data_IF_689754193648
#
_entry.id   IF_689754193648
#
_cell.length_a   1.000
_cell.length_b   1.000
_cell.length_c   1.000
_cell.angle_alpha   90.00
_cell.angle_beta   90.00
_cell.angle_gamma   90.00
#
_symmetry.space_group_name_H-M   'P 1'
#
loop_
_entity.id
_entity.type
_entity.pdbx_description
1 polymer ?
#
# COMPACT_ATOMS: atom_id res chain seq x y z
N UNK A 1 2.95 -26.77 23.95
CA UNK A 1 2.76 -25.81 23.49
C UNK A 1 2.29 -24.59 23.43
N UNK A 2 3.42 -23.60 23.91
CA UNK A 2 3.23 -22.04 24.12
C UNK A 2 2.43 -21.18 23.36
N UNK A 3 1.44 -21.06 23.25
CA UNK A 3 0.32 -20.36 22.87
C UNK A 3 1.35 -18.97 22.61
N UNK A 4 1.30 -18.26 21.34
CA UNK A 4 2.17 -17.26 21.04
C UNK A 4 1.05 -16.07 21.54
N UNK A 5 1.48 -15.70 22.64
CA UNK A 5 0.89 -14.74 23.40
C UNK A 5 1.22 -13.23 22.43
N UNK A 6 0.70 -12.99 21.27
CA UNK A 6 0.67 -11.58 20.92
C UNK A 6 0.03 -10.61 21.30
N UNK A 7 1.35 -9.70 21.53
CA UNK A 7 0.93 -8.81 22.58
C UNK A 7 -0.20 -7.57 21.90
N UNK A 8 -1.21 -7.07 22.81
CA UNK A 8 -2.18 -5.93 22.09
C UNK A 8 -1.54 -5.15 21.36
N UNK A 9 -0.35 -4.37 21.58
CA UNK A 9 0.52 -3.42 20.93
C UNK A 9 0.88 -3.98 19.84
N UNK A 10 1.36 -5.12 19.74
CA UNK A 10 1.61 -5.90 18.32
C UNK A 10 0.67 -5.74 16.88
N UNK A 11 -1.04 -6.28 17.70
CA UNK A 11 -2.03 -6.80 17.18
C UNK A 11 -2.14 -4.99 16.41
N UNK A 12 -2.58 -4.42 17.68
CA UNK A 12 -3.12 -2.85 17.39
C UNK A 12 -2.12 -1.94 15.88
N UNK A 13 -0.73 -2.30 16.27
CA UNK A 13 0.51 -1.36 15.28
C UNK A 13 -0.02 -2.37 13.76
N UNK A 14 -0.28 -3.88 13.55
CA UNK A 14 -0.46 -4.37 12.86
C UNK A 14 -1.56 -3.74 11.58
N UNK A 15 -3.20 -3.65 13.26
CA UNK A 15 -4.36 -2.95 12.14
C UNK A 15 -4.19 -1.73 12.39
N UNK A 16 -3.48 -1.00 12.81
CA UNK A 16 -3.22 0.78 12.33
C UNK A 16 -2.66 0.93 10.84
N UNK A 17 -1.49 -0.49 10.67
CA UNK A 17 -1.11 -0.05 9.60
C UNK A 17 -1.57 -0.59 7.87
N UNK A 18 -2.76 -1.45 8.47
CA UNK A 18 -3.86 -2.14 7.60
C UNK A 18 -4.62 -0.50 7.06
N UNK A 19 -5.19 -0.34 8.37
CA UNK A 19 -6.56 1.26 7.98
C UNK A 19 -5.41 1.79 7.70
N UNK A 20 -4.36 2.28 8.10
CA UNK A 20 -3.35 3.95 7.30
C UNK A 20 -3.25 3.44 5.79
N UNK A 21 -2.81 2.41 5.53
CA UNK A 21 -2.66 1.86 4.27
C UNK A 21 -4.06 2.06 3.33
N UNK A 22 -5.13 1.75 3.87
CA UNK A 22 -6.46 1.37 2.82
C UNK A 22 -7.10 3.09 3.24
N UNK A 23 -7.02 3.64 3.94
CA UNK A 23 -7.59 5.17 3.99
C UNK A 23 -6.97 5.95 3.44
N UNK A 24 -5.71 5.79 3.38
CA UNK A 24 -4.96 6.71 2.40
C UNK A 24 -5.11 6.81 0.70
N UNK A 25 -4.71 5.88 0.44
CA UNK A 25 -4.90 5.67 -1.17
C UNK A 25 -5.99 4.23 -1.76
N UNK A 26 -6.57 3.77 -1.57
CA UNK A 26 -7.97 2.79 -1.98
C UNK A 26 -8.43 3.70 -2.66
N UNK A 27 -9.11 4.95 -2.46
CA UNK A 27 -10.11 5.00 -3.07
C UNK A 27 -9.06 6.35 -4.86
N UNK A 28 -7.92 6.18 -4.48
CA UNK A 28 -7.65 6.51 -5.91
C UNK A 28 -7.39 5.38 -6.57
N UNK A 29 -7.37 4.10 -6.10
CA UNK A 29 -7.16 3.09 -7.17
C UNK A 29 -8.75 2.34 -7.50
N UNK A 30 -9.80 2.62 -6.87
CA UNK A 30 -10.74 2.90 -7.53
C UNK A 30 -11.09 4.40 -8.22
N UNK A 31 -10.26 5.25 -8.36
CA UNK A 31 -10.41 6.17 -9.58
C UNK A 31 -9.94 5.54 -10.95
N UNK A 32 -8.82 4.94 -10.47
CA UNK A 32 -7.94 4.54 -11.60
C UNK A 32 -8.91 3.32 -12.44
N UNK A 33 -9.37 1.93 -11.87
CA UNK A 33 -10.58 1.42 -12.31
C UNK A 33 -11.24 2.02 -13.10
N UNK A 34 -11.81 3.09 -12.59
CA UNK A 34 -13.08 3.68 -12.94
C UNK A 34 -12.97 4.26 -14.59
N UNK A 35 -11.71 4.66 -14.49
CA UNK A 35 -11.13 5.58 -15.60
C UNK A 35 -10.83 4.22 -16.90
N UNK A 36 -10.57 3.15 -16.59
CA UNK A 36 -10.71 1.97 -17.27
C UNK A 36 -11.71 1.36 -17.77
N UNK A 37 -12.70 1.67 -17.07
CA UNK A 37 -14.20 1.49 -17.54
C UNK A 37 -14.62 0.14 -16.55
N UNK A 38 -14.53 0.11 -15.19
CA UNK A 38 -14.58 -0.84 -14.38
C UNK A 38 -15.93 -0.69 -13.93
N UNK A 39 -16.53 -1.55 -13.41
CA UNK A 39 -17.99 -2.07 -13.09
C UNK A 39 -17.63 -1.83 -11.38
N UNK A 40 -18.73 -1.45 -10.59
CA UNK A 40 -18.51 -1.35 -9.18
C UNK A 40 -17.90 -2.94 -8.89
N UNK A 41 -18.64 -3.81 -8.80
CA UNK A 41 -18.69 -5.35 -9.05
C UNK A 41 -16.86 -5.84 -9.61
N UNK A 42 -16.60 -5.57 -10.08
CA UNK A 42 -14.68 -5.75 -10.63
C UNK A 42 -14.15 -4.69 -10.22
N UNK A 43 -14.50 -3.70 -9.43
CA UNK A 43 -13.65 -3.10 -9.00
C UNK A 43 -13.42 -3.35 -7.03
N UNK A 44 -14.27 -3.99 -6.99
CA UNK A 44 -14.68 -4.80 -5.60
C UNK A 44 -14.14 -6.16 -5.62
N UNK A 45 -13.93 -6.70 -6.96
CA UNK A 45 -12.93 -7.97 -6.94
C UNK A 45 -11.44 -7.25 -7.03
N UNK A 46 -11.30 -6.43 -7.76
CA UNK A 46 -10.16 -6.10 -7.82
C UNK A 46 -9.28 -5.75 -6.17
N UNK A 47 -9.99 -4.92 -5.74
CA UNK A 47 -10.23 -4.97 -3.97
C UNK A 47 -9.16 -6.03 -3.46
N UNK A 48 -10.19 -7.30 -3.50
CA UNK A 48 -10.04 -8.71 -3.01
C UNK A 48 -9.06 -9.16 -3.47
N UNK A 49 -8.65 -9.12 -4.51
CA UNK A 49 -7.24 -9.52 -5.28
C UNK A 49 -6.47 -8.65 -4.31
N UNK A 50 -6.29 -7.26 -4.70
CA UNK A 50 -4.72 -6.59 -4.00
C UNK A 50 -4.80 -6.93 -2.53
N UNK A 51 -5.55 -7.15 -1.76
CA UNK A 51 -6.13 -7.22 -0.27
C UNK A 51 -5.20 -9.03 0.03
N UNK A 52 -6.17 -9.55 -0.94
CA UNK A 52 -5.28 -11.07 -0.56
C UNK A 52 -3.79 -11.30 -1.26
N UNK A 53 -3.30 -10.58 -2.02
CA UNK A 53 -1.84 -10.56 -2.24
C UNK A 53 -1.55 -9.81 -1.57
N UNK A 54 -1.67 -8.79 -0.88
CA UNK A 54 -0.85 -7.88 -0.11
C UNK A 54 -0.49 -9.04 1.07
N UNK A 55 -1.76 -9.37 1.73
CA UNK A 55 -1.83 -10.27 3.07
C UNK A 55 -0.83 -11.50 2.54
N UNK A 56 -1.23 -12.15 1.67
CA UNK A 56 -0.35 -13.61 1.37
C UNK A 56 1.11 -13.09 1.51
N UNK A 57 1.48 -12.16 0.76
CA UNK A 57 2.99 -11.72 0.39
C UNK A 57 3.71 -11.04 1.49
N UNK A 58 2.90 -10.26 2.38
CA UNK A 58 3.44 -9.54 3.59
C UNK A 58 3.32 -10.80 4.23
N UNK A 59 2.98 -11.78 5.05
CA UNK A 59 2.76 -12.93 5.53
C UNK A 59 3.86 -13.84 5.22
N UNK A 60 4.14 -14.48 4.25
CA UNK A 60 5.14 -15.35 3.68
C UNK A 60 6.40 -14.42 3.98
N UNK A 61 6.46 -13.67 3.33
CA UNK A 61 8.21 -12.74 3.22
C UNK A 61 8.32 -12.54 4.83
N UNK A 62 7.12 -12.01 5.85
CA UNK A 62 7.27 -11.69 7.56
C UNK A 62 8.07 -12.85 8.04
N UNK A 63 7.09 -14.06 7.67
CA UNK A 63 7.33 -15.35 7.92
C UNK A 63 8.75 -16.29 8.43
N UNK A 64 9.14 -16.02 6.74
CA UNK A 64 10.22 -16.34 6.10
C UNK A 64 11.54 -15.68 6.69
N UNK A 65 11.76 -14.61 6.64
CA UNK A 65 12.76 -13.76 7.15
C UNK A 65 12.67 -13.23 8.42
N UNK A 66 11.51 -13.54 9.53
CA UNK A 66 11.33 -13.47 10.90
C UNK A 66 11.62 -11.70 10.82
N UNK A 67 10.98 -10.57 9.68
CA UNK A 67 11.51 -9.54 9.86
C UNK A 67 10.14 -9.26 8.95
N UNK A 68 9.67 -7.52 9.54
CA UNK A 68 8.11 -7.15 8.99
C UNK A 68 8.57 -6.34 7.79
N UNK A 69 7.80 -7.51 6.92
CA UNK A 69 8.36 -7.02 5.93
C UNK A 69 6.85 -6.93 5.44
N UNK A 70 6.31 -5.41 5.31
CA UNK A 70 4.95 -5.16 4.83
C UNK A 70 4.83 -4.82 3.47
N UNK A 71 3.68 -5.97 2.64
CA UNK A 71 3.81 -5.16 1.16
C UNK A 71 2.56 -4.45 1.19
N UNK A 72 2.33 -3.89 0.04
CA UNK A 72 1.59 -2.43 -0.26
C UNK A 72 1.32 -2.61 -1.89
N UNK A 73 0.41 -1.55 -2.59
CA UNK A 73 0.18 -1.29 -3.69
C UNK A 73 0.98 0.23 -4.03
N UNK A 74 1.83 0.37 -5.32
CA UNK A 74 2.17 1.38 -5.39
C UNK A 74 1.20 2.90 -6.10
N UNK A 75 0.90 3.31 -4.53
CA UNK A 75 0.14 4.48 -4.40
C UNK A 75 0.62 5.80 -5.99
N UNK A 76 1.47 5.68 -6.43
CA UNK A 76 1.93 6.65 -7.57
C UNK A 76 1.61 5.79 -8.40
N UNK A 77 1.62 4.65 -8.69
CA UNK A 77 1.01 3.93 -9.73
C UNK A 77 -0.40 4.06 -10.35
N UNK A 78 -0.97 4.23 -8.93
CA UNK A 78 -2.08 4.27 -9.03
C UNK A 78 -2.45 5.52 -9.55
N UNK A 79 -2.12 7.06 -9.07
CA UNK A 79 -2.48 7.73 -9.43
C UNK A 79 -1.71 7.77 -10.82
N UNK A 80 -0.66 7.70 -11.63
CA UNK A 80 -0.41 7.56 -12.73
C UNK A 80 -1.66 6.81 -13.20
N UNK A 81 -2.35 5.58 -13.15
CA UNK A 81 -3.23 4.88 -13.90
C UNK A 81 -4.70 5.76 -13.78
N UNK A 82 -4.52 6.58 -12.98
CA UNK A 82 -6.03 7.47 -13.22
C UNK A 82 -6.09 7.80 -14.79
N UNK A 83 -4.56 8.72 -14.94
CA UNK A 83 -4.91 9.51 -16.29
C UNK A 83 -4.04 8.34 -17.60
N UNK A 84 -3.66 7.45 -17.13
CA UNK A 84 -2.98 6.39 -18.37
C UNK A 84 -4.02 5.47 -18.62
N UNK A 85 -4.91 5.34 -17.85
CA UNK A 85 -6.14 4.36 -18.29
C UNK A 85 -7.41 5.16 -18.78
N UNK A 86 -7.47 6.54 -19.26
CA UNK A 86 -8.51 7.36 -19.84
C UNK A 86 -8.82 6.69 -21.00
N UNK A 87 -10.29 6.36 -21.29
CA UNK A 87 -10.55 6.05 -22.81
C UNK A 87 -9.95 4.61 -23.07
N UNK A 88 -9.18 3.71 -22.33
CA UNK A 88 -8.60 2.01 -22.33
C UNK A 88 -9.68 1.27 -22.17
N UNK A 89 -9.95 0.06 -22.57
CA UNK A 89 -10.69 -1.03 -22.05
C UNK A 89 -10.53 -1.85 -20.68
N UNK A 90 -10.71 -2.94 -19.95
CA UNK A 90 -10.50 -3.03 -18.52
C UNK A 90 -9.31 -4.65 -18.79
N UNK A 91 -9.51 -4.92 -20.54
CA UNK A 91 -8.68 -5.81 -20.82
C UNK A 91 -6.88 -5.36 -21.40
N UNK A 92 -7.10 -3.59 -21.91
CA UNK A 92 -5.93 -3.37 -21.95
C UNK A 92 -5.27 -2.97 -20.55
N UNK A 93 -6.06 -2.70 -19.68
CA UNK A 93 -5.34 -2.14 -17.95
C UNK A 93 -4.85 -3.35 -18.00
N UNK A 94 -5.47 -4.79 -18.13
CA UNK A 94 -4.72 -5.92 -17.82
C UNK A 94 -3.69 -6.50 -18.33
N UNK A 95 -3.83 -5.70 -19.90
CA UNK A 95 -2.36 -6.07 -20.92
C UNK A 95 -0.99 -4.93 -20.12
N UNK A 96 -1.80 -3.87 -19.78
CA UNK A 96 -0.44 -3.11 -19.29
C UNK A 96 -0.14 -3.09 -17.60
N UNK A 97 -0.80 -4.04 -16.67
CA UNK A 97 -0.87 -5.02 -15.51
C UNK A 97 0.70 -5.82 -15.46
N UNK A 98 0.11 -6.98 -16.39
CA UNK A 98 1.16 -8.16 -16.94
C UNK A 98 2.24 -7.07 -17.58
N UNK A 99 2.24 -6.57 -18.49
CA UNK A 99 3.80 -5.88 -19.08
C UNK A 99 4.69 -5.27 -17.33
N UNK A 100 4.16 -4.46 -16.67
CA UNK A 100 4.46 -3.77 -15.77
C UNK A 100 5.01 -4.85 -14.77
N UNK A 101 4.40 -6.07 -14.31
CA UNK A 101 4.34 -6.67 -13.00
C UNK A 101 5.69 -7.60 -14.18
N UNK A 102 5.57 -8.03 -15.29
CA UNK A 102 7.04 -9.01 -15.74
C UNK A 102 7.94 -7.94 -16.15
N UNK A 103 8.37 -6.94 -16.19
CA UNK A 103 9.48 -5.46 -16.32
C UNK A 103 9.93 -5.60 -14.36
N UNK A 104 9.02 -6.05 -13.57
CA UNK A 104 9.60 -5.76 -12.06
C UNK A 104 10.14 -6.75 -11.24
N UNK A 105 9.68 -8.57 -12.27
CA UNK A 105 9.95 -9.56 -12.39
C UNK A 105 11.76 -9.92 -12.90
N UNK A 106 11.54 -9.19 -14.25
CA UNK A 106 12.69 -9.14 -14.81
C UNK A 106 13.88 -8.12 -13.60
N UNK A 107 13.04 -6.96 -13.36
CA UNK A 107 14.20 -5.82 -12.63
C UNK A 107 14.91 -7.30 -11.06
N UNK A 108 13.82 -8.45 -10.71
CA UNK A 108 14.32 -8.54 -9.44
C UNK A 108 15.71 -9.73 -10.21
N UNK A 109 14.76 -10.54 -10.94
CA UNK A 109 15.77 -11.83 -11.22
C UNK A 109 17.36 -11.42 -12.02
N UNK A 110 17.20 -10.01 -12.47
CA UNK A 110 18.68 -9.53 -12.79
C UNK A 110 19.39 -8.81 -11.75
N UNK A 111 18.76 -8.64 -11.00
CA UNK A 111 19.36 -8.02 -9.89
C UNK A 111 19.70 -6.60 -10.10
N UNK A 112 18.86 -6.31 -10.85
CA UNK A 112 19.37 -5.07 -11.37
C UNK A 112 18.95 -3.20 -10.09
N UNK A 113 17.54 -3.84 -10.12
CA UNK A 113 17.34 -2.89 -8.98
C UNK A 113 17.64 -3.26 -7.37
N UNK A 114 18.46 -3.93 -6.69
CA UNK A 114 19.33 -4.62 -6.05
C UNK A 114 20.82 -4.07 -5.71
N UNK A 115 21.43 -3.93 -7.39
CA UNK A 115 22.77 -3.33 -7.63
C UNK A 115 22.60 -1.76 -7.57
N UNK A 116 21.26 -0.85 -7.36
CA UNK A 116 20.82 0.27 -7.47
C UNK A 116 20.70 0.82 -6.00
N UNK A 117 19.92 -0.04 -5.47
CA UNK A 117 19.44 0.13 -4.13
C UNK A 117 21.24 -0.27 -3.31
N UNK A 118 22.06 -0.68 -3.34
CA UNK A 118 23.56 -0.91 -2.86
C UNK A 118 23.86 0.66 -2.94
N UNK A 119 23.85 1.59 -4.14
CA UNK A 119 24.48 3.01 -4.51
C UNK A 119 24.23 3.89 -3.55
N UNK A 120 22.56 3.65 -3.31
CA UNK A 120 21.84 4.77 -2.39
C UNK A 120 22.49 4.67 -0.99
N UNK A 121 23.00 5.68 -0.75
CA UNK A 121 23.64 6.19 0.50
C UNK A 121 22.06 6.50 1.72
N UNK A 122 22.54 6.40 2.65
CA UNK A 122 21.85 6.02 4.03
C UNK A 122 20.97 7.58 4.32
N UNK A 123 21.65 8.57 4.00
CA UNK A 123 21.59 10.07 3.88
C UNK A 123 20.29 9.94 3.37
N UNK A 124 20.53 9.70 1.54
CA UNK A 124 19.45 9.50 0.54
C UNK A 124 17.96 8.61 1.03
N UNK A 125 18.72 7.57 1.67
CA UNK A 125 17.45 6.21 2.25
C UNK A 125 16.25 7.60 3.44
N UNK A 126 17.22 8.33 4.11
CA UNK A 126 16.40 8.90 4.91
C UNK A 126 15.39 10.16 4.36
N UNK A 127 16.49 10.85 3.37
CA UNK A 127 15.73 12.05 2.77
C UNK A 127 14.57 11.52 1.84
N UNK A 128 14.39 10.38 1.40
CA UNK A 128 13.25 9.85 1.24
C UNK A 128 12.37 9.47 1.67
N UNK A 129 12.29 8.80 2.60
CA UNK A 129 11.38 8.83 3.82
C UNK A 129 10.67 10.40 4.39
N UNK A 130 11.76 11.54 4.59
CA UNK A 130 11.48 12.41 4.55
C UNK A 130 10.63 13.14 3.79
N UNK A 131 10.91 13.26 2.24
CA UNK A 131 10.34 13.68 1.53
C UNK A 131 8.82 13.39 1.22
N UNK A 132 8.64 11.72 1.40
CA UNK A 132 7.42 11.55 1.23
C UNK A 132 6.32 11.77 2.40
N UNK A 133 6.92 11.50 3.81
CA UNK A 133 6.19 11.58 4.96
C UNK A 133 6.04 13.43 4.81
N UNK A 134 6.72 14.46 4.33
CA UNK A 134 6.23 15.64 4.08
C UNK A 134 5.24 15.75 3.44
N UNK A 135 5.24 15.76 2.04
CA UNK A 135 4.31 15.65 1.04
C UNK A 135 2.90 14.56 1.77
N UNK A 136 2.99 14.02 2.36
CA UNK A 136 1.71 13.11 3.11
C UNK A 136 1.17 14.32 4.09
N UNK A 137 2.13 14.59 4.70
CA UNK A 137 1.71 16.11 6.08
C UNK A 137 1.19 17.25 5.47
N UNK A 138 1.90 17.83 4.31
CA UNK A 138 1.05 18.57 3.85
C UNK A 138 0.07 18.61 2.99
N UNK A 139 -0.05 17.29 2.34
CA UNK A 139 -1.82 17.06 1.27
C UNK A 139 -3.16 17.23 2.72
N UNK A 140 -2.21 16.51 3.45
CA UNK A 140 -3.47 16.45 4.79
C UNK A 140 -3.86 17.75 5.21
N UNK A 141 -3.34 18.86 5.15
CA UNK A 141 -3.72 20.33 4.97
C UNK A 141 -4.37 21.12 4.42
N UNK A 142 -4.04 20.71 2.44
CA UNK A 142 -5.06 20.53 1.66
C UNK A 142 -6.11 20.56 1.51
N UNK A 143 -6.96 19.53 2.19
CA UNK A 143 -8.46 19.35 2.47
C UNK A 143 -9.43 20.11 3.57
N UNK A 144 -8.21 20.73 4.40
CA UNK A 144 -8.86 21.48 5.53
C UNK A 144 -9.70 22.92 4.92
N UNK A 145 -9.54 23.47 3.60
CA UNK A 145 -10.59 23.66 3.20
C UNK A 145 -11.76 23.05 2.55
N UNK A 146 -13.15 22.86 3.15
CA UNK A 146 -14.36 22.67 2.90
C UNK A 146 -14.63 21.74 4.21
N UNK A 147 -13.84 21.26 4.80
CA UNK A 147 -13.64 20.06 5.79
C UNK A 147 -12.83 20.01 7.30
N UNK A 148 -12.97 21.59 7.26
CA UNK A 148 -12.55 22.22 9.03
C UNK A 148 -13.23 21.49 10.08
N UNK A 149 -14.41 21.09 10.00
CA UNK A 149 -14.71 20.36 11.67
C UNK A 149 -14.19 18.93 11.53
N UNK A 150 -14.49 17.97 10.97
CA UNK A 150 -13.97 16.84 10.25
C UNK A 150 -12.20 17.05 10.80
N UNK A 151 -11.47 17.52 9.27
CA UNK A 151 -9.92 17.99 9.51
C UNK A 151 -9.80 18.29 10.70
N UNK A 152 -9.99 19.19 11.31
CA UNK A 152 -9.93 19.78 12.78
C UNK A 152 -9.62 18.86 14.01
N UNK A 153 -10.98 18.16 14.14
CA UNK A 153 -11.63 17.79 14.75
C UNK A 153 -10.61 16.14 15.05
N UNK A 154 -10.53 15.08 13.61
CA UNK A 154 -9.64 14.55 13.97
C UNK A 154 -7.74 14.56 13.94
N UNK A 155 -7.90 16.11 13.93
CA UNK A 155 -6.25 16.62 14.12
C UNK A 155 -6.31 16.60 16.38
N UNK A 156 -7.49 17.33 16.58
CA UNK A 156 -7.50 17.54 18.02
C UNK A 156 -7.89 15.68 18.91
N UNK A 157 -8.53 14.85 18.20
CA UNK A 157 -8.33 13.93 18.86
C UNK A 157 -7.35 13.29 18.67
N UNK A 158 -6.83 12.95 18.00
CA UNK A 158 -4.86 12.63 17.43
C UNK A 158 -3.85 13.63 18.43
N UNK A 159 -4.55 14.79 19.09
CA UNK A 159 -3.27 15.48 19.88
C UNK A 159 -3.70 14.86 20.92
N UNK A 160 -4.51 15.11 21.62
CA UNK A 160 -5.41 14.60 23.08
C UNK A 160 -4.74 12.95 23.73
N UNK A 161 -5.48 12.68 22.13
CA UNK A 161 -4.56 11.14 22.64
C UNK A 161 -3.33 10.98 22.14
N UNK A 162 -2.29 11.30 21.69
CA UNK A 162 -0.93 11.39 21.74
C UNK A 162 -0.33 11.93 22.86
N UNK A 163 -0.80 12.81 23.96
CA UNK A 163 -0.27 13.13 25.15
C UNK A 163 -0.95 11.62 26.12
N UNK A 164 -2.16 11.59 26.27
CA UNK A 164 -2.76 10.47 27.44
C UNK A 164 -2.21 8.92 26.85
N UNK A 165 -2.74 8.66 26.14
CA UNK A 165 -2.29 7.22 25.24
C UNK A 165 -2.09 7.23 23.74
N UNK A 166 -0.83 7.52 23.57
CA UNK A 166 0.07 7.52 22.26
C UNK A 166 -0.57 6.60 20.81
N UNK A 167 -0.65 5.39 21.59
CA UNK A 167 -1.08 4.40 20.95
C UNK A 167 -2.37 4.27 20.92
N UNK A 168 -3.36 4.73 21.05
CA UNK A 168 -4.84 5.05 20.24
C UNK A 168 -4.92 6.30 19.07
N UNK A 169 -4.18 7.25 19.19
CA UNK A 169 -3.99 8.15 18.69
C UNK A 169 -4.86 7.97 17.18
N UNK A 170 -3.95 7.96 16.24
CA UNK A 170 -4.90 7.22 15.59
C UNK A 170 -6.15 6.57 15.00
N UNK A 171 -6.73 5.44 15.98
CA UNK A 171 -7.22 4.73 16.41
C UNK A 171 -8.88 6.69 16.40
N UNK A 172 -8.57 6.62 17.39
CA UNK A 172 -9.01 8.13 17.63
C UNK A 172 -9.35 9.40 16.60
N UNK A 173 -8.69 9.88 15.77
CA UNK A 173 -8.85 10.22 14.85
C UNK A 173 -9.79 9.70 13.84
N UNK A 174 -9.26 7.97 13.78
CA UNK A 174 -10.68 7.40 12.82
C UNK A 174 -11.85 7.89 13.17
N UNK A 175 -12.11 7.45 14.85
CA UNK A 175 -13.32 7.61 15.22
C UNK A 175 -13.92 8.52 15.12
N UNK A 176 -13.46 9.79 15.50
CA UNK A 176 -13.51 10.96 15.28
C UNK A 176 -14.32 11.47 13.82
N UNK A 177 -13.14 10.95 12.68
CA UNK A 177 -13.72 11.03 11.26
C UNK A 177 -15.06 10.43 11.13
N UNK A 178 -15.10 9.06 11.54
CA UNK A 178 -16.46 8.16 11.39
C UNK A 178 -17.70 9.08 11.38
N UNK A 179 -17.33 9.18 12.94
CA UNK A 179 -18.40 10.19 13.69
C UNK A 179 -18.70 11.66 13.15
N UNK A 180 -17.94 12.30 13.00
CA UNK A 180 -18.32 13.93 11.79
C UNK A 180 -19.11 13.58 10.40
N UNK A 181 -18.21 12.36 9.42
CA UNK A 181 -19.11 11.78 8.46
C UNK A 181 -20.41 11.11 8.68
N UNK A 182 -20.97 10.56 9.40
CA UNK A 182 -22.29 10.05 10.46
C UNK A 182 -23.09 11.33 10.65
N UNK A 183 -22.40 12.27 10.98
CA UNK A 183 -23.44 13.37 11.75
C UNK A 183 -23.77 14.52 10.31
N UNK A 184 -22.55 14.44 9.34
CA UNK A 184 -23.12 15.38 8.49
C UNK A 184 -23.92 14.82 7.32
N UNK A 185 -24.52 13.82 7.20
CA UNK A 185 -24.97 12.45 6.68
C UNK A 185 -24.09 12.38 5.21
N UNK A 186 -22.88 12.22 5.30
CA UNK A 186 -21.93 11.68 4.28
C UNK A 186 -21.76 10.54 4.18
N UNK A 187 -22.43 9.42 4.99
CA UNK A 187 -22.38 8.05 5.19
C UNK A 187 -23.28 7.70 4.35
N UNK A 188 -23.56 7.07 3.04
CA UNK A 188 -24.27 6.65 2.51
C UNK A 188 -24.90 5.43 3.09
N UNK A 189 -26.17 5.06 3.72
CA UNK A 189 -26.32 4.07 4.59
C UNK A 189 -27.19 2.68 3.61
N UNK A 190 -27.92 3.26 2.23
CA UNK A 190 -28.47 2.90 0.96
C UNK A 190 -28.11 2.22 0.70
N UNK A 191 -28.26 0.19 0.36
CA UNK A 191 -27.64 -0.15 -0.52
C UNK A 191 -26.55 -1.14 -0.48
N UNK A 192 -26.07 -1.32 0.73
CA UNK A 192 -24.95 -2.08 1.52
C UNK A 192 -25.39 -3.31 1.64
N UNK A 193 -25.11 -4.03 0.42
CA UNK A 193 -25.13 -5.58 0.59
C UNK A 193 -23.60 -6.28 0.92
N UNK A 194 -23.93 -7.13 2.08
CA UNK A 194 -22.61 -8.05 2.58
C UNK A 194 -22.77 -9.05 1.75
N UNK A 195 -21.81 -9.48 0.81
CA UNK A 195 -21.62 -10.32 0.07
C UNK A 195 -20.12 -10.33 -0.28
N UNK A 196 -19.54 -11.44 0.01
CA UNK A 196 -17.72 -11.97 -0.59
C UNK A 196 -18.21 -11.39 -2.33
N UNK A 197 -17.26 -10.12 -2.75
CA UNK A 197 -16.91 -10.15 -3.58
C UNK A 197 -15.37 -10.81 -4.11
N UNK A 198 -15.75 -12.07 -5.27
CA UNK A 198 -14.53 -12.79 -5.68
C UNK A 198 -13.75 -12.07 -6.98
N UNK A 199 -12.89 -12.13 -7.29
CA UNK A 199 -12.10 -11.18 -8.34
C UNK A 199 -12.50 -11.60 -9.64
N UNK A 200 -12.90 -11.40 -10.60
CA UNK A 200 -13.16 -11.90 -11.43
C UNK A 200 -12.15 -11.68 -12.69
N UNK A 201 -11.68 -12.86 -13.58
CA UNK A 201 -10.56 -13.24 -14.41
C UNK A 201 -10.98 -12.12 -15.66
N UNK A 202 -10.21 -11.05 -16.29
CA UNK A 202 -10.30 -10.54 -17.36
C UNK A 202 -9.26 -11.07 -18.09
N UNK A 203 -9.43 -11.30 -19.83
CA UNK A 203 -8.54 -11.84 -20.59
C UNK A 203 -7.55 -10.43 -20.85
N UNK A 204 -6.25 -10.90 -21.15
CA UNK A 204 -5.69 -9.26 -21.12
C UNK A 204 -5.51 -9.01 -22.56
N UNK A 205 -5.88 -8.04 -23.29
CA UNK A 205 -5.27 -7.19 -24.63
C UNK A 205 -3.89 -6.62 -24.76
N UNK A 206 -3.31 -7.41 -25.39
CA UNK A 206 -1.75 -6.40 -25.72
C UNK A 206 -1.79 -5.63 -26.49
N UNK A 207 -1.23 -4.26 -26.22
CA UNK A 207 -1.17 -3.37 -27.20
C UNK A 207 0.67 -2.80 -27.13
N UNK A 208 1.65 -2.83 -28.21
CA UNK A 208 3.15 -2.28 -27.84
C UNK A 208 3.11 -0.58 -27.31
N UNK A 209 1.63 0.31 -27.68
CA UNK A 209 1.62 1.49 -27.50
C UNK A 209 1.50 1.68 -26.49
N UNK A 210 0.58 0.55 -25.94
CA UNK A 210 0.11 1.08 -24.07
C UNK A 210 0.80 0.70 -23.29
N UNK A 211 1.99 -0.14 -23.99
CA UNK A 211 3.23 -0.80 -23.61
C UNK A 211 4.40 0.04 -22.73
N UNK A 212 3.90 0.60 -23.92
CA UNK A 212 5.54 2.16 -23.66
C UNK A 212 5.07 3.34 -23.11
N UNK A 213 3.38 3.62 -24.10
CA UNK A 213 3.00 4.99 -22.82
C UNK A 213 2.34 5.05 -21.56
N UNK A 214 2.20 3.21 -21.22
CA UNK A 214 1.56 3.25 -19.56
C UNK A 214 2.41 2.60 -18.82
N UNK A 215 2.40 1.23 -19.58
CA UNK A 215 3.54 -0.02 -18.51
C UNK A 215 4.43 0.49 -18.33
N UNK A 216 5.27 0.86 -19.06
CA UNK A 216 7.17 1.37 -18.44
C UNK A 216 6.92 2.22 -17.58
N UNK A 217 6.19 3.30 -17.79
CA UNK A 217 6.51 4.58 -16.34
C UNK A 217 5.54 3.79 -15.78
N UNK A 218 3.99 3.19 -15.86
CA UNK A 218 4.08 2.28 -14.14
C UNK A 218 4.98 1.35 -13.60
N UNK A 219 5.71 0.95 -14.19
CA UNK A 219 7.06 0.21 -13.81
C UNK A 219 8.02 0.94 -12.96
N UNK A 220 8.55 2.14 -14.14
CA UNK A 220 9.35 3.39 -13.06
C UNK A 220 9.03 3.52 -11.85
N UNK A 221 7.52 4.65 -12.15
CA UNK A 221 7.04 4.78 -11.02
C UNK A 221 7.16 4.13 -10.07
N UNK A 222 7.18 2.61 -9.65
CA UNK A 222 6.67 1.55 -8.89
C UNK A 222 8.05 1.00 -8.18
N UNK A 223 8.56 1.31 -9.41
CA UNK A 223 10.37 0.66 -8.57
C UNK A 223 11.09 2.35 -7.97
N UNK A 224 10.73 3.28 -8.57
CA UNK A 224 11.26 4.44 -8.14
C UNK A 224 10.64 5.64 -6.86
N UNK A 225 9.44 5.59 -6.84
CA UNK A 225 8.78 6.05 -6.02
C UNK A 225 8.12 5.11 -4.56
N UNK A 226 8.11 3.80 -4.95
CA UNK A 226 7.73 2.38 -3.82
C UNK A 226 8.43 1.89 -3.35
N UNK A 227 9.43 1.05 -4.38
CA UNK A 227 10.14 -0.05 -4.13
C UNK A 227 11.59 0.11 -3.17
N UNK A 228 11.83 1.45 -3.87
CA UNK A 228 13.37 2.06 -3.45
C UNK A 228 13.19 2.81 -1.92
N UNK A 229 12.02 3.85 -1.80
CA UNK A 229 11.80 3.72 -0.61
C UNK A 229 11.50 3.05 0.64
N UNK A 230 10.59 1.10 0.05
CA UNK A 230 10.16 0.87 1.33
C UNK A 230 11.36 0.07 1.40
N UNK A 231 12.27 0.06 0.24
CA UNK A 231 13.37 -1.06 0.83
C UNK A 231 14.56 -0.11 1.45
N UNK A 232 14.19 1.12 1.41
CA UNK A 232 15.32 2.23 2.13
C UNK A 232 14.67 2.46 3.53
N UNK A 233 13.12 2.28 4.01
CA UNK A 233 12.62 2.17 5.40
C UNK A 233 13.05 1.17 5.88
N UNK A 234 13.56 0.09 5.51
CA UNK A 234 13.42 -1.54 5.83
C UNK A 234 14.64 -0.71 6.38
N UNK A 235 15.60 -0.51 5.69
CA UNK A 235 17.00 -0.48 6.09
C UNK A 235 17.57 0.11 6.72
N UNK A 236 17.02 1.63 6.93
CA UNK A 236 16.54 2.54 8.26
C UNK A 236 16.24 2.14 9.73
N UNK A 237 15.55 0.94 9.51
CA UNK A 237 15.01 0.14 10.55
C UNK A 237 15.70 -0.62 11.69
N UNK A 238 17.24 -0.95 10.21
CA UNK A 238 18.02 -1.87 10.81
C UNK A 238 17.45 -3.64 10.17
N UNK A 239 16.64 -3.48 9.18
CA UNK A 239 16.26 -4.98 8.51
C UNK A 239 17.13 -5.21 7.29
N UNK A 240 18.05 -5.78 7.40
CA UNK A 240 19.27 -6.16 5.81
C UNK A 240 18.63 -7.28 5.61
N UNK A 241 17.68 -7.41 4.39
CA UNK A 241 16.97 -8.21 3.84
C UNK A 241 16.91 -8.05 2.16
N UNK A 242 17.43 -9.25 1.25
CA UNK A 242 17.84 -9.56 -0.16
C UNK A 242 16.93 -8.83 -0.82
N UNK A 243 16.67 -7.76 -1.52
CA UNK A 243 16.43 -7.27 -1.98
C UNK A 243 15.53 -7.80 -3.44
N UNK A 244 16.25 -8.62 -4.07
CA UNK A 244 15.72 -9.37 -5.27
C UNK A 244 14.74 -10.20 -5.15
N UNK A 245 15.28 -10.99 -3.90
CA UNK A 245 14.11 -12.14 -3.63
C UNK A 245 12.86 -11.53 -3.40
N UNK A 246 12.43 -10.29 -2.26
CA UNK A 246 11.56 -10.17 -2.17
C UNK A 246 11.08 -9.29 -3.33
N UNK A 247 11.66 -8.80 -4.65
CA UNK A 247 11.19 -8.03 -5.79
C UNK A 247 10.34 -9.07 -6.27
N UNK A 248 11.31 -10.10 -6.29
CA UNK A 248 10.56 -11.26 -7.61
C UNK A 248 9.73 -11.93 -6.86
N UNK A 249 9.36 -11.93 -5.66
CA UNK A 249 8.11 -13.00 -5.07
C UNK A 249 7.08 -12.00 -5.08
N UNK A 250 6.93 -10.49 -4.24
CA UNK A 250 5.95 -9.90 -5.03
C UNK A 250 5.86 -8.87 -6.37
N UNK A 251 6.33 -9.03 -7.12
CA UNK A 251 6.38 -9.04 -8.33
C UNK A 251 5.44 -10.09 -9.45
N UNK A 252 6.34 -11.82 -9.17
CA UNK A 252 5.51 -12.50 -9.60
C UNK A 252 4.08 -12.77 -8.70
N UNK A 253 3.65 -12.76 -7.74
CA UNK A 253 2.73 -12.58 -7.25
C UNK A 253 1.50 -11.33 -7.63
N UNK A 254 1.85 -10.28 -7.96
CA UNK A 254 1.34 -9.55 -9.21
C UNK A 254 1.24 -9.76 -10.15
N UNK A 255 2.11 -10.25 -11.13
CA UNK A 255 2.06 -10.55 -12.54
C UNK A 255 0.71 -11.81 -12.81
N UNK A 256 0.90 -12.90 -11.63
CA UNK A 256 -0.23 -13.84 -12.04
C UNK A 256 -1.23 -13.54 -11.09
N UNK A 257 -1.27 -12.67 -10.74
CA UNK A 257 -2.88 -11.72 -10.38
C UNK A 257 -3.41 -10.71 -11.43
N UNK A 258 -2.22 -10.20 -11.83
CA UNK A 258 -3.16 -9.06 -13.05
C UNK A 258 -4.16 -9.19 -13.89
N UNK A 259 -4.55 -10.28 -14.00
CA UNK A 259 -6.07 -10.75 -15.08
C UNK A 259 -6.99 -10.76 -13.38
N UNK A 260 -6.70 -10.56 -12.30
CA UNK A 260 -7.25 -10.07 -11.76
C UNK A 260 -7.70 -8.94 -11.06
N UNK A 261 -7.10 -7.66 -11.87
CA UNK A 261 -7.04 -6.29 -11.41
C UNK A 261 -5.55 -6.04 -10.57
N UNK A 262 -4.86 -6.56 -10.06
CA UNK A 262 -3.51 -6.64 -9.67
C UNK A 262 -2.45 -5.57 -10.60
N UNK A 263 -2.95 -5.10 -10.10
CA UNK A 263 -1.80 -3.29 -11.03
C UNK A 263 -0.94 -3.35 -10.80
N UNK A 264 -0.05 -3.62 -8.87
CA UNK A 264 1.28 -3.68 -8.17
C UNK A 264 1.27 -4.64 -7.05
N UNK A 265 2.19 -5.32 -6.50
CA UNK A 265 2.55 -5.44 -5.11
C UNK A 265 4.01 -4.65 -4.80
N UNK A 266 4.35 -3.87 -3.73
CA UNK A 266 5.30 -3.54 -3.40
C UNK A 266 5.55 -3.53 -1.96
N UNK A 267 7.19 -3.03 -1.87
CA UNK A 267 7.58 -3.14 -0.58
C UNK A 267 6.87 -2.25 0.20
N UNK A 268 6.11 -1.83 1.18
CA UNK A 268 5.50 -1.08 1.76
C UNK A 268 6.39 -0.40 2.53
N UNK A 269 6.51 1.70 2.48
CA UNK A 269 7.71 2.33 3.07
C UNK A 269 6.94 3.23 4.26
N UNK A 270 5.65 3.69 4.46
CA UNK A 270 5.04 4.42 5.62
C UNK A 270 4.68 3.24 6.63
N UNK A 271 4.01 2.62 5.60
CA UNK A 271 3.21 1.09 6.80
C UNK A 271 4.03 0.45 7.52
N UNK A 272 5.02 0.46 6.65
CA UNK A 272 6.04 -0.71 7.24
C UNK A 272 7.15 -0.17 8.20
N UNK A 273 7.06 1.14 8.22
CA UNK A 273 7.50 1.97 9.64
C UNK A 273 6.84 1.77 10.62
N UNK A 274 5.33 1.62 10.55
CA UNK A 274 4.40 1.55 12.17
C UNK A 274 4.63 0.24 13.28
N UNK A 275 5.13 -0.93 11.59
CA UNK A 275 5.29 -2.49 12.03
C UNK A 275 6.63 -2.78 12.81
N UNK A 276 7.80 -1.56 12.48
CA UNK A 276 8.90 -2.02 12.54
C UNK A 276 9.35 -0.54 13.51
N UNK A 277 8.35 -0.11 14.64
CA UNK A 277 8.05 0.57 15.56
C UNK A 277 8.50 -0.14 16.72
N UNK A 278 8.86 0.67 17.46
CA UNK A 278 9.40 0.09 19.16
C UNK A 278 7.39 0.01 19.71
N UNK A 279 6.71 0.65 19.42
CA UNK A 279 5.33 0.68 19.98
C UNK A 279 5.16 -0.60 19.30
N UNK A 280 5.63 -1.04 18.26
CA UNK A 280 4.59 -2.58 17.84
C UNK A 280 5.42 -3.72 18.57
N UNK A 281 6.41 -3.74 18.75
CA UNK A 281 6.71 -4.03 20.11
C UNK A 281 8.29 -3.61 20.35
N UNK A 282 8.83 -3.92 21.72
CA UNK A 282 10.11 -3.71 22.08
C UNK A 282 11.29 -4.22 21.71
N UNK A 283 11.47 -5.85 21.39
CA UNK A 283 11.77 -6.72 21.02
C UNK A 283 11.95 -6.54 19.76
N UNK A 284 13.34 -5.86 18.81
CA UNK A 284 13.15 -5.47 17.12
C UNK A 284 13.39 -7.40 16.56
N UNK A 285 13.21 -8.15 17.51
CA UNK A 285 13.56 -9.31 16.67
C UNK A 285 12.53 -10.08 16.61
N UNK A 286 11.17 -9.36 17.14
CA UNK A 286 9.56 -9.72 17.58
C UNK A 286 8.83 -8.99 16.74
N UNK A 287 9.27 -7.77 16.50
CA UNK A 287 8.37 -6.81 15.52
C UNK A 287 8.12 -7.30 14.24
N UNK A 288 8.03 -8.60 13.62
CA UNK A 288 7.32 -9.28 12.56
C UNK A 288 6.22 -10.02 13.07
N UNK A 289 5.98 -9.96 13.82
CA UNK A 289 4.39 -10.45 15.24
C UNK A 289 3.03 -9.58 14.31
N UNK A 290 4.10 -8.24 14.21
CA UNK A 290 2.84 -7.32 13.80
C UNK A 290 2.53 -7.11 12.52
N UNK A 291 3.23 -7.95 11.91
CA UNK A 291 3.26 -7.82 9.99
C UNK A 291 2.35 -9.05 9.87
N UNK A 292 2.92 -10.07 10.82
CA UNK A 292 2.46 -11.11 10.39
C UNK A 292 0.57 -11.35 10.99
#
# INVERSE_FOLDING_TARGET
MRLLSLPLPTVLSGLVAVLVGYASSAAIIWQAALAAGATPAEIAGWMTALGIAMGISTLTLTLWYRAPVLTAWSTPGAALLVTGLQGLSLPDAVGIFIVANALIVLCGVTGLFARLMRIIPHSLAAAMLAGILLRFGLQAFGTLNGEFVMCGGMLLAWLLFKVFAPRYAVIAAMVMGITVALIQGKVAMSGIHFAPVWPTFVPPHFSFAQSLSVAVPLFLVTMASQNAPGVATMKASGYQLPVSPLMIFTGLLALLLSPFGVYSICIAAITAAICQSPDAHPDPTRRWLAAA
#
